data_IF_054156609346
#
_entry.id   IF_054156609346
#
_cell.length_a   1.000
_cell.length_b   1.000
_cell.length_c   1.000
_cell.angle_alpha   90.00
_cell.angle_beta   90.00
_cell.angle_gamma   90.00
#
_symmetry.space_group_name_H-M   'P 1'
#
loop_
_entity.id
_entity.type
_entity.pdbx_description
1 polymer ?
#
# COMPACT_ATOMS: atom_id res chain seq x y z
N UNK A 1 -1.00 -15.73 -12.19
CA UNK A 1 -0.79 -14.14 -12.38
C UNK A 1 -0.89 -12.98 -11.58
N UNK A 2 -1.81 -12.86 -10.81
CA UNK A 2 -1.75 -12.00 -9.49
C UNK A 2 -0.51 -11.99 -8.89
N UNK A 3 0.05 -13.09 -8.38
CA UNK A 3 0.69 -13.13 -7.58
C UNK A 3 2.23 -12.35 -8.37
N UNK A 4 2.18 -12.46 -9.65
CA UNK A 4 3.08 -11.95 -10.36
C UNK A 4 2.77 -10.23 -10.50
N UNK A 5 1.89 -9.66 -10.53
CA UNK A 5 1.22 -8.44 -10.55
C UNK A 5 1.65 -7.86 -9.67
N UNK A 6 1.62 -8.44 -8.42
CA UNK A 6 1.61 -8.00 -6.98
C UNK A 6 3.20 -8.04 -6.69
N UNK A 7 4.13 -9.39 -7.08
CA UNK A 7 5.11 -8.91 -6.95
C UNK A 7 5.93 -7.96 -7.60
N UNK A 8 5.59 -7.76 -9.03
CA UNK A 8 5.43 -6.54 -10.00
C UNK A 8 5.72 -5.04 -9.14
N UNK A 9 4.30 -4.94 -8.48
CA UNK A 9 4.44 -3.86 -8.17
C UNK A 9 4.70 -3.35 -6.82
N UNK A 10 4.79 -4.54 -5.73
CA UNK A 10 5.65 -4.48 -4.65
C UNK A 10 6.94 -4.68 -5.02
N UNK A 11 7.67 -4.59 -6.05
CA UNK A 11 9.14 -4.50 -6.10
C UNK A 11 9.54 -2.79 -6.38
N UNK A 12 8.26 -2.60 -7.56
CA UNK A 12 8.44 -1.21 -7.54
C UNK A 12 8.36 0.07 -6.84
N UNK A 13 7.33 -0.89 -5.91
CA UNK A 13 7.07 0.18 -4.73
C UNK A 13 8.72 0.58 -4.13
N UNK A 14 9.29 -0.76 -3.50
CA UNK A 14 10.23 -0.63 -2.88
C UNK A 14 11.41 -0.34 -3.28
N UNK A 15 11.46 -0.23 -4.91
CA UNK A 15 12.46 0.15 -5.72
C UNK A 15 12.49 2.09 -5.42
N UNK A 16 10.91 2.24 -5.75
CA UNK A 16 10.24 3.48 -6.07
C UNK A 16 10.96 3.79 -4.28
N UNK A 17 10.61 3.82 -3.21
CA UNK A 17 11.28 3.89 -2.34
C UNK A 17 12.43 4.30 -2.27
N UNK A 18 13.78 3.29 -2.14
CA UNK A 18 15.02 3.96 -2.48
C UNK A 18 15.17 5.27 -3.77
N UNK A 19 14.61 5.13 -4.41
CA UNK A 19 14.71 5.77 -5.55
C UNK A 19 14.03 7.36 -5.09
N UNK A 20 13.40 7.79 -4.63
CA UNK A 20 12.81 9.27 -4.00
C UNK A 20 13.16 9.17 -2.54
N UNK A 21 14.00 8.44 -1.97
CA UNK A 21 14.87 8.96 -1.02
C UNK A 21 16.16 9.62 -1.41
N UNK A 22 16.69 8.70 -2.92
CA UNK A 22 17.79 9.52 -3.15
C UNK A 22 17.41 11.13 -3.59
N UNK A 23 16.75 10.80 -4.95
CA UNK A 23 15.93 11.80 -5.37
C UNK A 23 15.57 13.15 -4.81
N UNK A 24 15.09 13.04 -3.27
CA UNK A 24 14.85 13.90 -2.23
C UNK A 24 16.14 14.31 -1.55
N UNK A 25 16.79 13.67 -1.53
CA UNK A 25 17.95 14.06 -0.61
C UNK A 25 18.82 14.70 -1.87
N UNK A 26 19.01 14.26 -2.81
CA UNK A 26 19.69 15.37 -4.16
C UNK A 26 18.63 16.15 -4.02
N UNK A 27 17.82 16.39 -4.44
CA UNK A 27 16.97 18.11 -4.32
C UNK A 27 17.79 18.77 -3.11
N UNK A 28 17.99 18.41 -1.99
CA UNK A 28 17.74 18.93 -0.50
C UNK A 28 19.37 19.47 -0.85
N UNK A 29 20.14 18.33 -0.93
CA UNK A 29 21.68 18.85 -0.90
C UNK A 29 21.86 20.13 -1.93
N UNK A 30 21.75 19.93 -3.13
CA UNK A 30 21.86 20.53 -4.47
C UNK A 30 20.71 20.91 -5.11
N UNK A 31 19.77 22.16 -4.62
CA UNK A 31 18.35 22.66 -4.54
C UNK A 31 18.85 23.03 -6.19
N UNK A 32 18.03 22.48 -6.83
CA UNK A 32 17.34 22.69 -8.64
C UNK A 32 16.14 21.91 -8.93
N UNK A 33 15.73 22.68 -9.50
CA UNK A 33 13.96 22.76 -9.82
C UNK A 33 14.16 20.95 -10.51
N UNK A 34 14.99 20.94 -11.35
CA UNK A 34 14.61 19.61 -12.39
C UNK A 34 15.13 18.64 -11.05
N UNK A 35 15.64 18.56 -10.25
CA UNK A 35 15.71 17.40 -9.21
C UNK A 35 14.18 17.58 -8.17
N UNK A 36 13.78 18.39 -7.95
CA UNK A 36 12.31 18.76 -7.55
C UNK A 36 11.52 17.69 -8.13
N UNK A 37 11.37 17.93 -9.58
CA UNK A 37 10.36 17.43 -10.63
C UNK A 37 10.93 15.99 -10.70
N UNK A 38 12.27 15.21 -10.57
CA UNK A 38 12.44 13.83 -10.59
C UNK A 38 11.94 13.18 -9.38
N UNK A 39 12.20 13.92 -8.01
CA UNK A 39 11.43 12.82 -7.01
C UNK A 39 10.70 13.39 -6.50
N UNK A 40 9.46 14.13 -7.26
CA UNK A 40 7.99 14.16 -7.87
C UNK A 40 7.76 12.81 -8.26
N UNK A 41 8.32 12.63 -9.88
CA UNK A 41 8.05 11.42 -10.44
C UNK A 41 8.51 10.52 -9.68
N UNK A 42 9.53 10.02 -9.06
CA UNK A 42 9.85 8.90 -8.14
C UNK A 42 8.64 8.64 -7.07
N UNK A 43 8.25 9.96 -6.27
CA UNK A 43 7.07 9.81 -5.46
C UNK A 43 5.67 9.66 -5.95
N UNK A 44 5.56 10.02 -7.25
CA UNK A 44 4.27 9.37 -8.29
C UNK A 44 4.71 7.78 -8.34
N UNK A 45 5.27 7.08 -8.22
CA UNK A 45 5.42 6.24 -9.21
C UNK A 45 5.59 4.95 -7.66
N UNK A 46 5.91 5.41 -6.42
CA UNK A 46 5.86 4.59 -5.15
C UNK A 46 4.63 5.11 -4.93
N UNK A 47 3.97 5.81 -4.84
CA UNK A 47 2.27 5.83 -4.51
C UNK A 47 1.67 5.18 -5.25
N UNK A 48 1.86 5.46 -6.40
CA UNK A 48 0.86 4.54 -7.77
C UNK A 48 1.09 2.63 -7.33
N UNK A 49 2.13 2.43 -7.57
CA UNK A 49 2.85 1.41 -7.29
C UNK A 49 2.50 0.21 -5.65
N UNK A 50 2.65 1.41 -4.71
CA UNK A 50 2.18 1.26 -3.53
C UNK A 50 0.43 1.04 -3.37
N UNK A 51 -0.47 1.68 -4.05
CA UNK A 51 -1.72 1.38 -4.18
C UNK A 51 -2.22 0.87 -4.98
N UNK A 52 -1.52 0.15 -5.57
CA UNK A 52 -2.00 -0.85 -6.65
C UNK A 52 -1.46 -2.18 -6.02
N UNK A 53 -0.48 -2.35 -5.31
CA UNK A 53 -0.21 -3.30 -4.51
C UNK A 53 -1.01 -3.76 -3.59
N UNK A 54 -1.32 -2.47 -2.86
CA UNK A 54 -2.30 -2.33 -1.34
C UNK A 54 -4.19 -3.01 -2.06
N UNK A 55 -4.62 -2.46 -3.26
CA UNK A 55 -5.35 -2.58 -3.87
C UNK A 55 -5.56 -4.13 -4.70
N UNK A 56 -4.72 -4.47 -5.25
CA UNK A 56 -4.01 -6.26 -5.45
C UNK A 56 -4.39 -7.03 -4.18
N UNK A 57 -3.86 -6.97 -3.33
CA UNK A 57 -3.82 -7.37 -1.94
C UNK A 57 -5.72 -7.58 -1.18
N UNK A 58 -6.14 -6.32 -1.28
CA UNK A 58 -7.72 -6.09 -0.51
C UNK A 58 -8.59 -6.65 -1.70
N UNK A 59 -8.34 -7.00 -3.26
CA UNK A 59 -9.07 -7.64 -4.22
C UNK A 59 -8.92 -9.01 -3.86
N UNK A 60 -7.62 -9.97 -3.71
CA UNK A 60 -7.22 -10.97 -3.37
C UNK A 60 -8.33 -11.67 -1.84
N UNK A 61 -7.83 -10.62 -0.81
CA UNK A 61 -8.59 -10.93 0.38
C UNK A 61 -10.58 -11.09 0.12
N UNK A 62 -10.79 -9.64 -0.61
CA UNK A 62 -12.22 -9.53 -0.62
C UNK A 62 -12.29 -11.46 -1.96
N UNK A 63 -11.79 -11.87 -2.32
CA UNK A 63 -12.18 -12.81 -3.69
C UNK A 63 -12.01 -14.36 -2.26
N UNK A 64 -10.82 -14.24 -1.52
CA UNK A 64 -10.98 -15.15 -0.97
C UNK A 64 -11.90 -15.47 0.51
N UNK A 65 -12.74 -14.03 0.67
CA UNK A 65 -14.16 -14.40 1.36
C UNK A 65 -13.83 -14.14 3.05
N UNK A 66 -11.87 -13.74 2.72
CA UNK A 66 -11.60 -13.55 4.30
C UNK A 66 -12.03 -11.74 4.73
N UNK A 67 -12.16 -11.01 3.61
CA UNK A 67 -12.46 -9.62 4.25
C UNK A 67 -14.12 -10.40 5.17
N UNK A 68 -15.09 -10.69 4.23
CA UNK A 68 -16.33 -11.24 5.45
C UNK A 68 -16.26 -11.67 6.72
N UNK A 69 -15.25 -12.58 6.66
CA UNK A 69 -15.04 -13.24 7.74
C UNK A 69 -14.53 -12.44 8.78
N UNK A 70 -13.70 -11.56 8.50
CA UNK A 70 -12.96 -10.72 9.56
C UNK A 70 -14.10 -9.34 9.83
N UNK A 71 -14.61 -8.89 8.91
CA UNK A 71 -15.75 -8.08 9.25
C UNK A 71 -16.86 -8.84 10.30
N UNK A 72 -17.09 -9.78 9.81
CA UNK A 72 -18.20 -11.01 10.69
C UNK A 72 -17.78 -11.10 12.16
N UNK A 73 -16.26 -10.95 12.38
CA UNK A 73 -15.77 -11.49 13.74
C UNK A 73 -16.04 -9.87 14.16
N UNK A 74 -14.99 -8.87 13.60
CA UNK A 74 -15.63 -7.59 13.99
C UNK A 74 -16.77 -6.94 14.84
N UNK A 75 -17.74 -7.35 14.05
CA UNK A 75 -19.25 -7.21 14.24
C UNK A 75 -19.67 -8.15 15.97
N UNK A 76 -19.26 -9.44 15.46
CA UNK A 76 -19.40 -10.16 16.91
C UNK A 76 -18.70 -9.72 17.71
N UNK A 77 -16.59 -9.07 17.66
CA UNK A 77 -16.29 -8.36 19.13
C UNK A 77 -17.21 -7.25 19.71
N UNK A 78 -17.62 -6.77 17.95
CA UNK A 78 -18.55 -5.50 18.67
C UNK A 78 -20.02 -5.22 19.31
N UNK A 79 -20.15 -6.42 19.40
CA UNK A 79 -21.36 -7.17 19.86
C UNK A 79 -21.72 -7.84 20.97
N UNK A 80 -20.45 -8.31 21.45
CA UNK A 80 -19.50 -8.68 22.40
C UNK A 80 -19.64 -7.35 23.59
N UNK A 81 -18.74 -6.30 22.69
CA UNK A 81 -18.15 -5.27 23.81
C UNK A 81 -19.72 -4.63 24.21
N UNK A 82 -20.83 -4.69 23.31
CA UNK A 82 -22.09 -4.17 23.80
C UNK A 82 -22.94 -4.57 24.52
N UNK A 83 -22.42 -6.02 25.48
CA UNK A 83 -23.16 -6.58 26.28
C UNK A 83 -23.94 -7.98 25.94
N UNK A 84 -23.17 -7.88 24.84
CA UNK A 84 -23.76 -9.23 23.94
C UNK A 84 -22.96 -10.78 24.65
N UNK A 85 -23.50 -11.87 24.89
CA UNK A 85 -22.67 -13.41 25.22
C UNK A 85 -21.85 -13.79 24.19
N UNK A 86 -20.73 -14.12 24.34
CA UNK A 86 -20.01 -14.53 22.81
C UNK A 86 -20.84 -16.09 22.66
N UNK A 87 -21.00 -16.34 21.48
CA UNK A 87 -21.12 -18.19 21.68
C UNK A 87 -20.00 -19.14 21.78
#
# INVERSE_FOLDING_TARGET
MEAVRFGMAFGLAVAGLHGTWQAARLAWVQPQPERWLVAAGWLAVLVASGAWAGYLLYAADRRAGRVRRRVAVYERWLAFQRGGRWP
#
